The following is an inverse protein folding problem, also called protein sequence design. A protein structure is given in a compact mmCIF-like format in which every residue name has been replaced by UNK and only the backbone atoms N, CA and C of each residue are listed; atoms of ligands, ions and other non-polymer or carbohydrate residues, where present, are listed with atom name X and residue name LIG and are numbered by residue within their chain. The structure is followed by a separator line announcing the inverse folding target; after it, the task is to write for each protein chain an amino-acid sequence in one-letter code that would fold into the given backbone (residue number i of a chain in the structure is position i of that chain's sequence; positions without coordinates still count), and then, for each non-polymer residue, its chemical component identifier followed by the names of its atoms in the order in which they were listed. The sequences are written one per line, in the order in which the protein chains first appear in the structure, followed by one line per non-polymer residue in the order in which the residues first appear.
data_IF_231671491974
#
_entry.id   IF_231671491974
#
_cell.length_a   1.000
_cell.length_b   1.000
_cell.length_c   1.000
_cell.angle_alpha   90.00
_cell.angle_beta   90.00
_cell.angle_gamma   90.00
#
_symmetry.space_group_name_H-M   'P 1'
#
loop_
_entity.id
_entity.type
_entity.pdbx_description
1 polymer ?
#
# COMPACT_ATOMS: atom_id res chain seq x y z
N UNK A 1 -107.05 -27.38 -16.11
CA UNK A 1 -106.78 -26.37 -15.28
C UNK A 1 -105.67 -25.73 -15.91
N UNK A 2 -106.07 -24.57 -17.07
CA UNK A 2 -104.85 -23.96 -17.57
C UNK A 2 -104.11 -23.22 -16.43
N UNK A 3 -102.86 -23.38 -15.98
CA UNK A 3 -101.62 -22.97 -14.96
C UNK A 3 -101.39 -21.75 -15.70
N UNK A 4 -101.95 -20.23 -14.85
CA UNK A 4 -101.66 -18.86 -15.30
C UNK A 4 -100.53 -18.89 -15.56
N UNK A 5 -99.31 -18.65 -16.77
CA UNK A 5 -98.48 -18.49 -17.39
C UNK A 5 -97.71 -16.84 -16.47
N UNK A 6 -96.95 -17.22 -15.08
CA UNK A 6 -96.18 -16.05 -14.88
C UNK A 6 -95.30 -15.41 -15.97
N UNK A 7 -95.86 -15.19 -17.48
CA UNK A 7 -94.92 -13.92 -18.27
C UNK A 7 -93.81 -12.91 -17.41
N UNK A 8 -92.44 -13.56 -17.08
CA UNK A 8 -91.13 -12.45 -16.41
C UNK A 8 -90.46 -12.97 -17.47
N UNK A 9 -89.87 -12.21 -18.48
CA UNK A 9 -89.29 -12.59 -19.74
C UNK A 9 -87.55 -12.22 -18.32
N UNK A 10 -87.85 -11.90 -17.41
CA UNK A 10 -86.54 -11.92 -16.63
C UNK A 10 -85.75 -12.87 -15.75
N UNK A 11 -86.90 -13.65 -15.25
CA UNK A 11 -87.23 -14.76 -14.48
C UNK A 11 -86.86 -16.45 -16.01
N UNK A 12 -87.09 -15.72 -16.79
CA UNK A 12 -86.56 -16.83 -18.06
C UNK A 12 -85.81 -16.33 -17.97
N UNK A 13 -85.02 -15.57 -18.55
CA UNK A 13 -83.52 -15.66 -18.52
C UNK A 13 -82.64 -15.92 -17.88
N UNK A 14 -83.36 -15.50 -16.17
CA UNK A 14 -82.47 -16.28 -15.28
C UNK A 14 -82.89 -17.22 -14.86
N UNK A 15 -83.03 -18.35 -15.05
CA UNK A 15 -83.55 -19.85 -15.17
C UNK A 15 -82.95 -20.60 -16.16
N UNK A 16 -82.51 -19.86 -17.46
CA UNK A 16 -81.50 -20.65 -18.60
C UNK A 16 -80.48 -20.02 -18.19
N UNK A 17 -79.77 -19.19 -17.43
CA UNK A 17 -78.66 -19.20 -17.01
C UNK A 17 -78.13 -20.26 -16.26
N UNK A 18 -78.99 -20.63 -15.51
CA UNK A 18 -78.66 -21.73 -14.30
C UNK A 18 -78.89 -23.18 -14.99
N UNK A 19 -79.35 -23.44 -16.39
CA UNK A 19 -79.77 -24.49 -17.44
C UNK A 19 -81.01 -24.91 -16.83
N UNK A 20 -81.75 -24.81 -16.61
CA UNK A 20 -83.20 -24.94 -16.13
C UNK A 20 -84.26 -24.38 -17.27
N UNK A 21 -85.06 -25.37 -17.93
CA UNK A 21 -85.90 -25.20 -19.13
C UNK A 21 -87.53 -24.58 -18.67
N UNK A 22 -88.13 -23.74 -18.33
CA UNK A 22 -89.52 -23.72 -17.82
C UNK A 22 -90.48 -24.57 -18.63
N UNK A 23 -90.17 -23.96 -19.76
CA UNK A 23 -91.14 -25.30 -21.24
C UNK A 23 -91.15 -26.46 -21.10
N UNK A 24 -90.19 -26.83 -20.39
CA UNK A 24 -89.98 -28.26 -20.17
C UNK A 24 -90.53 -28.63 -18.42
N UNK A 25 -90.55 -27.97 -17.70
CA UNK A 25 -91.67 -28.48 -16.50
C UNK A 25 -92.99 -28.19 -16.62
N UNK A 26 -93.63 -27.37 -18.02
CA UNK A 26 -94.92 -27.24 -18.49
C UNK A 26 -95.43 -28.08 -19.23
N UNK A 27 -94.54 -28.91 -19.87
CA UNK A 27 -94.71 -30.21 -21.03
C UNK A 27 -95.13 -31.24 -20.25
N UNK A 28 -93.85 -31.26 -18.71
CA UNK A 28 -94.19 -32.68 -17.99
C UNK A 28 -95.10 -32.64 -17.08
N UNK A 29 -95.79 -31.75 -16.76
CA UNK A 29 -96.93 -31.41 -16.27
C UNK A 29 -98.43 -31.63 -17.04
N UNK A 30 -98.03 -31.57 -18.09
CA UNK A 30 -99.10 -31.82 -19.37
C UNK A 30 -99.29 -33.46 -19.40
N UNK A 31 -98.40 -34.52 -18.96
CA UNK A 31 -98.06 -35.67 -19.21
C UNK A 31 -96.86 -36.16 -20.13
N UNK A 32 -96.52 -35.16 -20.88
CA UNK A 32 -95.10 -35.54 -21.30
C UNK A 32 -93.79 -36.27 -20.63
N UNK A 33 -94.19 -37.91 -20.94
CA UNK A 33 -92.75 -38.74 -20.18
C UNK A 33 -91.52 -38.55 -20.53
N UNK A 34 -90.91 -37.93 -21.70
CA UNK A 34 -89.79 -37.30 -21.96
C UNK A 34 -89.14 -36.24 -21.51
N UNK A 35 -89.87 -34.99 -21.14
CA UNK A 35 -90.10 -34.05 -20.41
C UNK A 35 -89.36 -34.52 -18.70
N UNK A 36 -90.17 -35.31 -18.45
CA UNK A 36 -90.33 -35.90 -16.88
C UNK A 36 -89.00 -36.62 -16.61
N UNK A 37 -88.05 -37.67 -17.76
CA UNK A 37 -87.19 -38.19 -17.28
C UNK A 37 -86.05 -37.60 -17.18
N UNK A 38 -86.45 -36.57 -18.75
CA UNK A 38 -84.89 -35.26 -18.30
C UNK A 38 -84.93 -34.34 -16.78
N UNK A 39 -86.15 -34.04 -16.31
CA UNK A 39 -85.95 -33.51 -14.99
C UNK A 39 -85.82 -34.59 -13.84
N UNK A 40 -85.61 -35.27 -14.32
CA UNK A 40 -85.39 -36.69 -13.18
C UNK A 40 -83.66 -36.79 -13.27
N UNK A 41 -82.96 -36.34 -14.46
CA UNK A 41 -81.97 -36.87 -14.46
C UNK A 41 -80.96 -35.45 -14.45
N UNK A 42 -82.00 -34.42 -14.73
CA UNK A 42 -81.09 -33.13 -13.83
C UNK A 42 -81.31 -32.83 -12.85
N UNK A 43 -82.74 -33.54 -11.59
CA UNK A 43 -82.55 -33.78 -10.50
C UNK A 43 -81.28 -34.57 -9.33
N UNK A 44 -81.18 -35.76 -10.67
CA UNK A 44 -80.22 -36.59 -10.46
C UNK A 44 -78.99 -35.76 -10.16
N UNK A 45 -78.49 -35.59 -11.33
CA UNK A 45 -77.09 -34.44 -11.76
C UNK A 45 -77.08 -33.40 -10.64
N UNK A 46 -77.93 -32.76 -10.26
CA UNK A 46 -77.96 -31.36 -9.29
C UNK A 46 -77.70 -32.37 -8.04
N UNK A 47 -78.23 -33.36 -7.70
CA UNK A 47 -77.92 -33.83 -6.29
C UNK A 47 -76.65 -34.48 -6.41
N UNK A 48 -76.21 -35.18 -7.16
CA UNK A 48 -74.18 -35.24 -7.17
C UNK A 48 -73.28 -34.36 -6.77
N UNK A 49 -73.89 -33.32 -8.08
CA UNK A 49 -72.87 -32.05 -8.09
C UNK A 49 -73.11 -31.26 -6.41
N UNK A 50 -73.85 -31.51 -5.67
CA UNK A 50 -74.26 -30.73 -4.69
C UNK A 50 -73.37 -31.47 -3.69
N UNK A 51 -73.64 -32.80 -3.80
CA UNK A 51 -72.93 -33.68 -2.84
C UNK A 51 -71.11 -33.80 -2.88
N UNK A 52 -70.60 -33.75 -4.59
CA UNK A 52 -69.47 -33.78 -4.75
C UNK A 52 -68.69 -32.79 -4.92
N UNK A 53 -69.04 -31.86 -5.72
CA UNK A 53 -68.89 -30.53 -6.01
C UNK A 53 -67.72 -29.61 -5.04
N UNK A 54 -68.19 -29.42 -3.74
CA UNK A 54 -67.58 -28.94 -2.63
C UNK A 54 -66.15 -29.69 -2.00
N UNK A 55 -66.59 -31.19 -2.32
CA UNK A 55 -65.02 -31.74 -2.26
C UNK A 55 -64.31 -31.80 -3.11
N UNK A 56 -64.65 -32.00 -4.54
CA UNK A 56 -63.89 -31.59 -5.46
C UNK A 56 -63.00 -30.57 -5.64
N UNK A 57 -63.38 -29.48 -5.45
CA UNK A 57 -63.58 -28.41 -5.38
C UNK A 57 -62.09 -27.74 -4.09
N UNK A 58 -62.59 -28.16 -3.47
CA UNK A 58 -61.72 -28.31 -1.78
C UNK A 58 -60.45 -28.89 -2.55
N UNK A 59 -60.55 -30.23 -2.98
CA UNK A 59 -59.19 -31.22 -3.30
C UNK A 59 -58.51 -30.34 -4.11
N UNK A 60 -58.61 -30.11 -5.31
CA UNK A 60 -58.78 -28.60 -6.50
C UNK A 60 -57.75 -27.47 -5.57
N UNK A 61 -58.18 -26.86 -4.90
CA UNK A 61 -57.94 -26.12 -4.20
C UNK A 61 -56.32 -26.35 -3.51
N UNK A 62 -56.70 -27.17 -2.79
CA UNK A 62 -55.44 -28.35 -2.00
C UNK A 62 -54.34 -28.24 -2.93
N UNK A 63 -54.82 -28.72 -3.99
CA UNK A 63 -53.53 -29.34 -5.04
C UNK A 63 -53.36 -27.79 -5.51
N UNK A 64 -53.64 -27.00 -5.75
CA UNK A 64 -53.32 -25.86 -6.42
C UNK A 64 -52.45 -25.03 -5.33
N UNK A 65 -52.12 -24.75 -3.87
CA UNK A 65 -52.00 -24.61 -3.22
C UNK A 65 -50.91 -25.12 -2.97
N UNK A 66 -50.69 -26.44 -3.04
CA UNK A 66 -49.41 -27.57 -2.79
C UNK A 66 -48.71 -27.31 -3.72
N UNK A 67 -48.63 -27.22 -4.91
CA UNK A 67 -47.88 -26.78 -6.29
C UNK A 67 -47.07 -25.48 -5.91
N UNK A 68 -48.32 -24.00 -5.62
CA UNK A 68 -47.52 -23.16 -5.70
C UNK A 68 -46.70 -23.07 -4.54
N UNK A 69 -46.66 -23.38 -3.28
CA UNK A 69 -45.98 -23.20 -2.10
C UNK A 69 -44.77 -24.15 -2.47
N UNK A 70 -44.90 -25.75 -3.02
CA UNK A 70 -43.80 -26.47 -3.45
C UNK A 70 -42.32 -25.67 -4.32
N UNK A 71 -43.29 -24.89 -5.44
CA UNK A 71 -42.74 -23.69 -6.41
C UNK A 71 -42.20 -22.46 -5.96
N UNK A 72 -42.70 -22.07 -4.99
CA UNK A 72 -42.15 -21.28 -3.81
C UNK A 72 -40.87 -21.53 -3.07
N UNK A 73 -40.70 -22.49 -2.22
CA UNK A 73 -39.95 -23.05 -1.56
C UNK A 73 -38.13 -23.64 -2.35
N UNK A 74 -39.03 -23.97 -3.75
CA UNK A 74 -37.77 -24.25 -4.76
C UNK A 74 -37.37 -23.03 -5.12
N UNK A 75 -37.99 -22.01 -5.35
CA UNK A 75 -37.07 -20.74 -6.08
C UNK A 75 -37.14 -19.93 -4.52
N UNK A 76 -37.05 -20.35 -3.62
CA UNK A 76 -36.53 -19.86 -2.51
C UNK A 76 -34.87 -20.20 -2.05
N UNK A 77 -34.83 -21.78 -1.94
CA UNK A 77 -33.80 -22.21 -2.28
C UNK A 77 -32.76 -22.06 -3.09
N UNK A 78 -33.36 -22.21 -4.25
CA UNK A 78 -32.08 -21.48 -5.51
C UNK A 78 -31.44 -20.05 -5.27
N UNK A 79 -32.61 -19.20 -5.30
CA UNK A 79 -32.22 -17.70 -5.09
C UNK A 79 -31.03 -17.79 -3.71
N UNK A 80 -31.83 -18.48 -2.74
CA UNK A 80 -30.67 -18.69 -1.49
C UNK A 80 -29.58 -19.04 -1.61
N UNK A 81 -29.05 -20.26 -2.10
CA UNK A 81 -27.78 -21.18 -3.01
C UNK A 81 -27.07 -19.93 -4.13
N UNK A 82 -28.27 -19.65 -5.04
CA UNK A 82 -27.43 -18.59 -6.03
C UNK A 82 -26.46 -17.22 -4.98
N UNK A 83 -27.02 -16.91 -3.81
CA UNK A 83 -26.55 -15.57 -3.36
C UNK A 83 -24.89 -15.87 -2.42
N UNK A 84 -25.30 -17.29 -2.09
CA UNK A 84 -24.16 -18.07 -1.04
C UNK A 84 -23.46 -18.49 -2.11
N UNK A 85 -22.91 -19.07 -3.22
CA UNK A 85 -22.57 -19.15 -4.24
C UNK A 85 -21.91 -17.94 -4.52
N UNK A 86 -22.15 -16.82 -4.86
CA UNK A 86 -21.85 -15.69 -5.03
C UNK A 86 -20.88 -14.88 -3.80
N UNK A 87 -21.69 -14.95 -2.78
CA UNK A 87 -20.77 -14.56 -1.42
C UNK A 87 -19.49 -15.71 -1.32
N UNK A 88 -19.51 -16.59 -1.43
CA UNK A 88 -18.39 -17.48 -1.29
C UNK A 88 -17.09 -17.36 -2.39
N UNK A 89 -17.74 -16.97 -3.78
CA UNK A 89 -16.68 -16.66 -4.80
C UNK A 89 -16.23 -15.29 -4.04
N UNK A 90 -16.68 -14.01 -4.05
CA UNK A 90 -16.51 -13.41 -3.50
C UNK A 90 -15.52 -13.57 -2.58
N UNK A 91 -15.14 -14.16 -1.55
CA UNK A 91 -14.92 -14.30 -0.51
C UNK A 91 -13.41 -15.19 -0.82
N UNK A 92 -13.38 -15.88 -1.91
CA UNK A 92 -11.90 -16.99 -2.53
C UNK A 92 -11.43 -15.98 -3.14
N UNK A 93 -11.91 -14.95 -4.48
CA UNK A 93 -11.48 -13.92 -4.84
C UNK A 93 -10.34 -12.76 -3.40
N UNK A 94 -11.01 -12.17 -2.61
CA UNK A 94 -11.08 -11.22 -1.80
C UNK A 94 -9.57 -12.02 -1.09
N UNK A 95 -9.65 -13.40 -1.02
CA UNK A 95 -8.71 -13.88 0.16
C UNK A 95 -7.54 -14.43 -1.17
N UNK A 96 -7.71 -14.54 -2.43
CA UNK A 96 -6.25 -14.60 -3.27
C UNK A 96 -5.57 -13.55 -3.59
N UNK A 97 -6.60 -12.12 -3.75
CA UNK A 97 -6.20 -11.13 -3.63
C UNK A 97 -5.32 -10.53 -2.90
N UNK A 98 -5.53 -10.95 -1.29
CA UNK A 98 -4.63 -10.51 -0.28
C UNK A 98 -3.63 -10.97 -0.20
N UNK A 99 -3.57 -12.39 -0.57
CA UNK A 99 -2.66 -13.22 -0.90
C UNK A 99 -1.53 -12.74 -2.02
N UNK A 100 -1.73 -12.27 -2.95
CA UNK A 100 -1.29 -11.64 -4.17
C UNK A 100 -0.63 -10.13 -3.55
N UNK A 101 -1.37 -9.51 -2.64
CA UNK A 101 -0.63 -8.20 -2.23
C UNK A 101 -0.13 -8.54 -1.18
N UNK A 102 0.20 -9.46 -0.16
CA UNK A 102 1.29 -9.67 0.38
C UNK A 102 2.03 -10.18 0.13
N UNK A 103 2.47 -11.31 -1.18
CA UNK A 103 3.71 -11.59 -1.74
C UNK A 103 4.29 -10.36 -2.71
N UNK A 104 3.27 -9.17 -3.26
CA UNK A 104 3.63 -8.29 -3.58
C UNK A 104 4.77 -7.19 -2.73
N UNK A 105 3.95 -7.28 -1.43
CA UNK A 105 4.75 -5.82 -0.39
C UNK A 105 6.33 -6.81 -0.23
N UNK A 106 5.58 -8.33 -0.15
CA UNK A 106 7.53 -8.87 0.30
C UNK A 106 8.16 -8.24 -0.58
N UNK A 107 8.05 -8.16 -1.64
CA UNK A 107 9.00 -8.04 -2.99
C UNK A 107 9.21 -6.86 -2.81
N UNK A 108 8.80 -5.51 -3.00
CA UNK A 108 8.85 -4.49 -2.45
C UNK A 108 9.66 -4.50 -1.41
N UNK A 109 9.48 -4.62 -0.37
CA UNK A 109 10.30 -4.64 0.88
C UNK A 109 11.56 -5.23 1.05
N UNK A 110 11.87 -6.22 0.19
CA UNK A 110 12.72 -7.21 -0.13
C UNK A 110 14.04 -5.89 -1.45
N UNK A 111 13.05 -4.90 -1.90
CA UNK A 111 13.35 -4.22 -3.20
C UNK A 111 14.04 -2.66 -1.98
N UNK A 112 13.82 -2.45 -1.41
CA UNK A 112 13.77 -1.40 -0.81
C UNK A 112 14.90 -1.35 0.31
N UNK A 113 15.31 -2.52 0.82
CA UNK A 113 16.52 -3.25 2.03
C UNK A 113 17.81 -3.26 1.02
N UNK A 114 17.45 -3.79 -0.11
CA UNK A 114 18.79 -3.83 -1.10
C UNK A 114 19.13 -2.65 -1.35
N UNK A 115 17.97 -1.65 -1.82
CA UNK A 115 18.38 -0.15 -2.16
C UNK A 115 19.32 0.29 -1.09
N UNK A 116 18.58 0.05 0.40
CA UNK A 116 18.80 1.02 1.67
C UNK A 116 20.77 0.35 1.96
N UNK A 117 20.62 -0.96 1.97
CA UNK A 117 21.95 -1.48 1.70
C UNK A 117 22.66 -0.86 0.84
N UNK A 118 22.72 -0.58 -0.47
CA UNK A 118 23.70 0.25 -1.53
C UNK A 118 23.66 1.09 -1.36
N UNK A 119 22.76 2.33 -0.69
CA UNK A 119 23.20 3.21 -0.75
C UNK A 119 24.23 3.53 0.94
N UNK A 120 23.82 2.69 1.75
CA UNK A 120 24.82 2.97 2.74
C UNK A 120 26.14 2.36 2.72
N UNK A 121 26.23 1.11 1.84
CA UNK A 121 27.33 1.09 1.70
C UNK A 121 28.24 2.51 0.64
N UNK A 122 27.33 3.33 -0.36
CA UNK A 122 27.93 4.00 -0.99
C UNK A 122 28.37 4.83 0.28
N UNK A 123 27.80 5.69 1.47
CA UNK A 123 27.38 5.92 2.48
C UNK A 123 28.85 6.11 2.93
N UNK A 124 28.85 5.19 3.23
CA UNK A 124 30.70 4.42 4.35
C UNK A 124 31.50 4.65 3.59
N UNK A 125 31.48 4.06 2.46
CA UNK A 125 32.54 3.87 1.31
C UNK A 125 33.61 5.96 1.10
N UNK A 126 31.99 6.67 1.17
CA UNK A 126 32.36 8.04 0.43
C UNK A 126 33.08 8.68 2.29
N UNK A 127 32.38 8.00 3.64
CA UNK A 127 33.13 8.24 5.01
C UNK A 127 34.50 8.13 4.88
N UNK A 128 34.71 7.10 4.59
CA UNK A 128 36.41 6.31 4.30
C UNK A 128 37.42 7.68 3.55
N UNK A 129 36.41 7.56 2.09
CA UNK A 129 37.16 8.29 1.44
C UNK A 129 37.56 9.34 1.75
N UNK A 130 36.96 10.40 2.33
CA UNK A 130 36.74 11.42 2.98
C UNK A 130 38.15 11.22 4.56
N UNK A 131 37.88 10.38 5.28
CA UNK A 131 38.54 10.51 5.90
C UNK A 131 40.32 9.96 6.18
N UNK A 132 40.04 9.48 4.51
CA UNK A 132 42.20 9.35 4.13
C UNK A 132 42.16 10.43 3.88
N UNK A 133 41.68 10.96 2.90
CA UNK A 133 41.86 12.24 1.98
C UNK A 133 42.45 13.69 3.52
N UNK A 134 41.37 13.59 4.34
CA UNK A 134 41.95 14.46 5.42
C UNK A 134 43.10 14.10 6.41
N UNK A 135 43.44 12.70 6.55
CA UNK A 135 44.63 12.25 6.74
C UNK A 135 46.15 12.43 6.14
N UNK A 136 45.58 12.39 4.59
CA UNK A 136 46.61 12.62 4.04
C UNK A 136 46.94 14.34 3.66
N UNK A 137 45.92 14.88 3.76
CA UNK A 137 46.16 16.73 3.74
C UNK A 137 47.14 16.72 5.45
N UNK A 138 46.33 16.42 6.35
CA UNK A 138 46.78 16.85 7.68
C UNK A 138 48.12 16.54 7.83
N UNK A 139 48.91 15.09 7.02
CA UNK A 139 50.36 14.77 6.98
C UNK A 139 50.85 15.51 6.49
N UNK A 140 50.61 16.40 4.97
CA UNK A 140 50.98 16.58 4.33
C UNK A 140 51.84 18.50 5.04
N UNK A 141 50.58 18.71 5.55
CA UNK A 141 50.52 20.13 6.69
C UNK A 141 51.84 20.36 7.51
N UNK A 142 51.50 18.95 8.53
CA UNK A 142 52.33 18.59 9.09
C UNK A 142 53.95 18.39 8.58
N UNK A 143 54.29 17.60 7.43
CA UNK A 143 55.39 17.40 6.63
C UNK A 143 56.34 19.23 6.29
N UNK A 144 55.17 19.89 5.84
CA UNK A 144 55.59 21.12 5.48
C UNK A 144 56.39 22.22 6.93
N UNK A 145 55.26 21.92 7.81
CA UNK A 145 55.49 22.66 8.90
C UNK A 145 56.73 21.85 10.06
N UNK A 146 57.03 20.92 9.51
CA UNK A 146 58.74 19.87 9.88
C UNK A 146 59.52 20.66 9.40
N UNK A 147 59.39 20.93 7.88
CA UNK A 147 60.71 21.14 6.94
C UNK A 147 60.67 22.62 7.22
N UNK A 148 59.88 23.49 7.60
CA UNK A 148 60.11 24.94 7.97
C UNK A 148 60.93 25.31 9.43
N UNK A 149 60.61 24.51 10.30
CA UNK A 149 61.00 24.07 11.70
C UNK A 149 62.55 24.02 11.71
N UNK A 150 62.96 22.49 10.86
CA UNK A 150 64.50 22.23 10.38
C UNK A 150 64.93 23.48 9.55
N UNK A 151 64.39 24.24 8.23
CA UNK A 151 65.41 25.21 8.16
C UNK A 151 65.36 26.46 9.06
N UNK A 152 64.61 26.99 9.88
CA UNK A 152 64.35 27.86 11.10
C UNK A 152 65.30 27.56 12.03
N UNK A 153 65.94 26.19 12.29
CA UNK A 153 66.46 25.50 13.12
C UNK A 153 67.91 25.69 12.52
N UNK A 154 67.93 25.17 10.86
CA UNK A 154 69.21 25.62 10.28
C UNK A 154 69.76 26.76 9.96
N UNK A 155 68.81 27.80 9.77
CA UNK A 155 69.30 29.09 9.46
C UNK A 155 69.80 30.14 11.00
N UNK A 156 68.99 29.71 12.45
CA UNK A 156 69.61 30.14 13.54
C UNK A 156 71.17 30.54 13.54
N UNK A 157 71.96 29.53 13.41
CA UNK A 157 73.44 29.39 13.53
C UNK A 157 73.94 30.85 12.89
N UNK A 158 73.13 30.65 11.66
CA UNK A 158 73.76 32.18 10.28
C UNK A 158 73.30 33.45 10.86
N UNK A 159 72.43 33.47 11.21
CA UNK A 159 71.61 34.73 11.61
C UNK A 159 72.01 35.11 13.29
N UNK A 160 72.89 34.47 13.53
CA UNK A 160 73.52 34.25 15.35
C UNK A 160 75.08 35.23 14.63
N UNK A 161 75.54 34.57 13.68
CA UNK A 161 76.64 34.85 13.20
C UNK A 161 76.84 36.32 12.45
N UNK A 162 75.67 36.57 11.78
CA UNK A 162 75.63 38.13 11.21
C UNK A 162 75.62 39.23 12.61
N UNK A 163 74.88 38.65 13.60
CA UNK A 163 74.71 39.52 14.38
C UNK A 163 75.63 40.10 15.44
N UNK A 164 76.59 38.81 15.17
CA UNK A 164 77.83 39.07 16.27
C UNK A 164 78.83 39.56 15.52
N UNK A 165 79.08 39.76 13.80
CA UNK A 165 79.56 40.13 13.29
C UNK A 165 79.24 41.62 13.02
N UNK A 166 78.29 42.33 13.11
CA UNK A 166 77.21 43.31 13.25
C UNK A 166 77.67 44.21 14.59
N UNK A 167 77.70 43.31 15.89
CA UNK A 167 77.85 43.86 17.58
C UNK A 167 79.79 44.03 17.27
N UNK A 168 80.44 43.37 16.52
CA UNK A 168 82.07 43.05 16.68
C UNK A 168 82.49 44.43 16.06
N UNK A 169 81.58 45.24 14.31
CA UNK A 169 81.41 46.43 14.00
C UNK A 169 81.33 47.25 14.82
N UNK A 170 80.03 47.08 15.22
CA UNK A 170 79.71 48.33 16.38
C UNK A 170 80.70 48.50 17.25
N UNK A 171 81.25 47.57 17.73
CA UNK A 171 82.39 47.85 18.94
C UNK A 171 83.76 48.74 18.24
N UNK A 172 83.87 48.52 17.08
CA UNK A 172 84.77 48.67 16.66
C UNK A 172 84.95 50.06 16.15
N UNK A 173 83.52 50.46 15.36
CA UNK A 173 83.44 51.77 15.14
C UNK A 173 83.15 52.37 16.19
N UNK A 174 82.96 52.32 17.96
CA UNK A 174 82.72 52.99 18.73
C UNK A 174 84.02 53.74 19.63
N UNK A 175 85.08 52.44 19.23
CA UNK A 175 86.04 52.57 19.83
C UNK A 175 87.04 53.44 19.20
N UNK A 176 87.21 53.41 17.86
CA UNK A 176 87.64 54.59 16.45
C UNK A 176 87.04 55.79 17.02
N UNK A 177 85.86 55.92 17.13
CA UNK A 177 85.12 57.12 17.07
C UNK A 177 85.85 57.59 18.45
N UNK A 178 85.96 57.11 19.96
CA UNK A 178 86.14 57.70 21.08
C UNK A 178 87.63 57.40 20.84
N UNK A 179 88.89 57.21 20.19
CA UNK A 179 90.21 57.03 20.64
C UNK A 179 90.98 57.16 19.49
N UNK A 180 89.97 57.81 18.14
CA UNK A 180 91.01 58.40 16.83
C UNK A 180 92.26 57.18 16.17
N UNK A 181 92.75 57.34 15.99
CA UNK A 181 94.13 57.30 15.70
C UNK A 181 95.23 56.08 16.10
N UNK A 182 94.91 56.54 18.06
CA UNK A 182 95.00 55.43 19.16
C UNK A 182 95.22 54.12 18.86
N UNK A 183 94.00 53.68 18.39
CA UNK A 183 93.34 52.50 18.73
C UNK A 183 94.02 51.84 17.66
N UNK A 184 94.48 50.95 17.69
CA UNK A 184 95.21 49.79 17.03
C UNK A 184 94.27 48.57 17.20
N UNK A 185 93.32 47.78 16.68
CA UNK A 185 92.76 46.58 16.34
C UNK A 185 93.47 45.71 16.54
N UNK A 186 93.87 44.94 18.10
CA UNK A 186 94.94 43.55 18.06
C UNK A 186 93.85 42.68 18.01
N UNK A 187 93.98 42.20 16.56
CA UNK A 187 92.75 41.07 16.26
C UNK A 187 92.86 39.80 16.85
N UNK A 188 93.70 39.50 18.09
CA UNK A 188 94.22 38.47 19.28
C UNK A 188 93.20 38.79 20.29
N UNK A 189 92.94 39.66 20.81
CA UNK A 189 92.60 40.25 21.90
C UNK A 189 90.95 40.53 22.06
N UNK A 190 90.05 40.34 20.76
CA UNK A 190 88.71 40.91 20.48
C UNK A 190 88.48 39.56 20.38
N UNK A 191 87.20 39.22 21.36
CA UNK A 191 86.69 37.65 21.24
C UNK A 191 86.05 37.73 20.39
N UNK A 192 86.22 36.75 19.44
CA UNK A 192 85.88 36.38 18.41
C UNK A 192 84.80 35.15 18.20
N UNK A 193 83.20 35.17 18.45
CA UNK A 193 81.80 34.18 18.12
C UNK A 193 82.10 33.87 16.87
N UNK A 194 82.22 32.16 16.42
CA UNK A 194 82.33 32.00 15.66
C UNK A 194 80.93 30.42 15.65
N UNK A 195 80.02 31.04 14.83
CA UNK A 195 78.61 29.94 14.96
C UNK A 195 78.89 29.59 13.43
N UNK A 196 79.57 27.84 13.56
CA UNK A 196 79.26 27.21 12.58
C UNK A 196 78.27 26.94 11.97
N UNK A 197 77.94 26.58 10.31
CA UNK A 197 77.03 25.96 9.66
C UNK A 197 76.90 24.72 9.99
N UNK A 198 75.70 24.27 10.00
CA UNK A 198 75.34 22.53 9.73
C UNK A 198 76.00 21.66 8.45
N UNK A 199 76.06 22.32 7.60
CA UNK A 199 76.74 21.82 6.60
C UNK A 199 78.25 20.83 6.70
N UNK A 200 78.83 21.67 7.80
CA UNK A 200 80.36 21.16 8.29
C UNK A 200 80.18 20.36 9.28
N UNK A 201 78.91 19.94 10.21
CA UNK A 201 78.41 19.26 11.30
C UNK A 201 78.02 17.49 10.54
N UNK A 202 77.10 17.62 9.86
CA UNK A 202 77.16 16.24 9.01
C UNK A 202 78.18 15.55 8.74
N UNK A 203 79.36 16.31 8.27
CA UNK A 203 80.55 15.36 7.66
C UNK A 203 81.17 15.39 9.18
N UNK A 204 81.06 15.64 10.12
CA UNK A 204 81.70 15.64 11.29
C UNK A 204 81.18 14.53 12.18
N UNK A 205 79.54 14.18 12.10
CA UNK A 205 78.83 12.95 12.64
C UNK A 205 78.18 11.96 12.06
N UNK A 206 79.31 11.83 10.75
CA UNK A 206 78.99 10.81 9.75
C UNK A 206 77.87 10.07 9.03
N UNK A 207 76.83 11.77 8.95
CA UNK A 207 75.65 11.04 8.40
C UNK A 207 75.69 11.95 7.02
#
# INVERSE_FOLDING_TARGET
MRLKHIDSPELETATRKIGLDLSLLEKAAEGDLQAVKVIGELGRRGRLATELSPQLAQNYSQAITGVVEYNRALATIYSSAGKGVIALEKGILDTSLNADKLRNQRKELHTDNKIALAAEKARHSFAISLSQTRGYVDAQIAQVDRQAQIAEVQSRPQIKQVQADQDLQRKLVSNYLEKGEDFTPIDELTPRKKYRTLTRIKTALGF
#
